data_IF_215912895778
#
_entry.id   IF_215912895778
#
_cell.length_a   1.000
_cell.length_b   1.000
_cell.length_c   1.000
_cell.angle_alpha   90.00
_cell.angle_beta   90.00
_cell.angle_gamma   90.00
#
_symmetry.space_group_name_H-M   'P 1'
#
loop_
_entity.id
_entity.type
_entity.pdbx_description
1 polymer ?
#
# COMPACT_ATOMS: atom_id res chain seq x y z
N UNK A 1 17.63 -43.82 -2.37
CA UNK A 1 18.18 -42.49 -2.79
C UNK A 1 17.92 -41.53 -2.88
N UNK A 2 18.80 -40.48 -1.84
CA UNK A 2 17.92 -38.70 -2.57
C UNK A 2 18.89 -38.27 -3.17
N UNK A 3 18.36 -37.84 -4.19
CA UNK A 3 19.14 -37.04 -5.74
C UNK A 3 19.10 -35.68 -4.70
N UNK A 4 20.20 -35.45 -4.11
CA UNK A 4 20.85 -33.91 -3.74
C UNK A 4 21.00 -33.18 -4.80
N UNK A 5 20.18 -32.44 -4.90
CA UNK A 5 20.33 -31.23 -6.19
C UNK A 5 20.92 -30.42 -5.38
N UNK A 6 22.83 -30.17 -5.69
CA UNK A 6 23.55 -28.95 -5.56
C UNK A 6 22.86 -27.95 -6.29
N UNK A 7 22.81 -26.79 -5.50
CA UNK A 7 23.31 -25.64 -6.49
C UNK A 7 22.19 -24.62 -6.35
N UNK A 8 20.90 -25.30 -5.36
CA UNK A 8 20.01 -23.79 -5.23
C UNK A 8 20.38 -22.92 -3.68
N UNK A 9 21.00 -22.55 -3.81
CA UNK A 9 21.23 -21.08 -2.85
C UNK A 9 19.93 -21.08 -2.56
N UNK A 10 19.66 -21.30 -1.09
CA UNK A 10 18.08 -20.81 -1.10
C UNK A 10 17.61 -19.65 -0.56
N UNK A 11 17.12 -19.28 -1.88
CA UNK A 11 16.99 -17.49 -1.91
C UNK A 11 16.73 -16.97 -0.24
N UNK A 12 18.06 -16.33 0.16
CA UNK A 12 17.89 -15.32 1.20
C UNK A 12 16.75 -14.13 1.74
N UNK A 13 15.75 -14.51 2.46
CA UNK A 13 14.66 -14.32 2.76
C UNK A 13 15.23 -12.49 3.29
N UNK A 14 15.62 -11.79 2.43
CA UNK A 14 15.86 -10.49 3.12
C UNK A 14 14.59 -9.67 3.20
N UNK A 15 14.48 -9.84 4.50
CA UNK A 15 13.28 -9.13 5.26
C UNK A 15 13.39 -7.67 4.79
N UNK A 16 12.49 -6.95 4.11
CA UNK A 16 12.54 -5.27 3.94
C UNK A 16 13.23 -4.38 4.60
N UNK A 17 13.88 -3.64 4.69
CA UNK A 17 14.21 -2.91 5.93
C UNK A 17 13.80 -1.71 6.37
N UNK A 18 12.71 -1.34 7.13
CA UNK A 18 11.63 -0.18 7.41
C UNK A 18 13.07 1.08 8.04
N UNK A 19 13.42 1.73 6.86
CA UNK A 19 14.31 3.02 7.72
C UNK A 19 13.11 3.92 8.15
N UNK A 20 13.20 5.06 9.43
CA UNK A 20 12.18 5.40 9.47
C UNK A 20 13.17 7.40 9.76
N UNK A 21 12.41 8.46 8.85
CA UNK A 21 13.05 9.75 8.33
C UNK A 21 11.81 10.30 8.84
N UNK A 22 10.74 10.23 9.37
CA UNK A 22 9.72 10.57 9.75
C UNK A 22 10.14 11.37 11.27
N UNK A 23 9.91 13.05 10.93
CA UNK A 23 10.10 14.27 12.08
C UNK A 23 9.38 14.25 13.44
N UNK A 24 7.69 13.91 13.03
CA UNK A 24 7.05 13.66 13.94
C UNK A 24 6.26 12.39 14.35
N UNK A 25 5.78 12.00 15.71
CA UNK A 25 5.68 10.59 16.50
C UNK A 25 4.51 9.49 15.73
N UNK A 26 5.23 8.58 15.30
CA UNK A 26 4.49 7.95 14.25
C UNK A 26 3.75 6.46 15.32
N UNK A 27 2.59 5.86 15.19
CA UNK A 27 1.69 5.47 16.01
C UNK A 27 2.66 4.06 16.81
N UNK A 28 2.89 3.98 17.92
CA UNK A 28 3.95 2.38 18.28
C UNK A 28 3.80 1.36 17.82
N UNK A 29 2.85 0.96 16.87
CA UNK A 29 2.94 -0.28 16.25
C UNK A 29 2.98 0.07 14.89
N UNK A 30 3.79 0.82 14.60
CA UNK A 30 3.78 1.42 12.86
C UNK A 30 4.77 0.35 12.11
N UNK A 31 5.70 -0.65 12.60
CA UNK A 31 6.62 -1.55 12.20
C UNK A 31 6.17 -2.85 12.45
N UNK A 32 5.72 -3.24 13.37
CA UNK A 32 4.76 -4.68 13.46
C UNK A 32 3.48 -4.47 12.39
N UNK A 33 2.87 -3.57 12.12
CA UNK A 33 1.58 -2.99 11.56
C UNK A 33 2.28 -3.74 10.19
N UNK A 34 3.41 -2.87 9.13
CA UNK A 34 4.14 -3.21 8.32
C UNK A 34 4.40 -4.42 8.24
N UNK A 35 5.26 -4.91 8.74
CA UNK A 35 5.41 -6.25 8.73
C UNK A 35 4.52 -7.17 8.35
N UNK A 36 3.73 -7.08 9.41
CA UNK A 36 2.05 -8.04 9.32
C UNK A 36 1.35 -7.61 8.00
N UNK A 37 1.34 -6.66 7.12
CA UNK A 37 0.91 -6.46 5.66
C UNK A 37 1.71 -6.89 4.51
N UNK A 38 3.33 -6.99 4.68
CA UNK A 38 4.08 -7.52 4.29
C UNK A 38 4.13 -9.03 3.91
N UNK A 39 3.94 -9.40 5.19
CA UNK A 39 4.07 -11.01 5.34
C UNK A 39 2.13 -11.64 4.90
N UNK A 40 1.62 -11.06 4.62
CA UNK A 40 0.31 -11.25 3.84
C UNK A 40 0.35 -11.15 2.59
N UNK A 41 1.32 -10.64 1.87
CA UNK A 41 2.07 -10.73 0.31
C UNK A 41 2.83 -11.98 0.49
N UNK A 42 2.24 -12.72 -0.98
CA UNK A 42 3.15 -13.71 -1.31
C UNK A 42 4.88 -13.13 -1.44
N UNK A 43 6.01 -13.85 -1.02
CA UNK A 43 7.65 -12.94 -1.15
C UNK A 43 7.98 -12.78 -2.58
N UNK A 44 7.28 -13.42 -3.31
CA UNK A 44 7.35 -13.21 -5.16
C UNK A 44 7.27 -12.15 -5.33
N UNK A 45 5.87 -11.34 -4.96
CA UNK A 45 5.54 -10.32 -5.07
C UNK A 45 6.18 -8.96 -5.08
N UNK A 46 7.14 -9.01 -3.81
CA UNK A 46 8.12 -7.89 -3.68
C UNK A 46 9.07 -8.42 -3.27
N UNK A 47 9.57 -9.34 -4.31
CA UNK A 47 11.00 -10.28 -4.19
C UNK A 47 11.99 -9.24 -4.84
N UNK A 48 13.14 -8.50 -3.96
CA UNK A 48 14.08 -7.76 -4.19
C UNK A 48 13.87 -6.22 -3.76
N UNK A 49 12.70 -6.14 -3.38
CA UNK A 49 12.70 -4.62 -2.70
C UNK A 49 13.43 -4.72 -1.39
N UNK A 50 14.73 -3.77 -0.98
CA UNK A 50 15.35 -3.48 -0.13
C UNK A 50 14.75 -2.82 0.93
N UNK A 51 14.12 -1.74 0.72
CA UNK A 51 13.61 -0.75 1.77
C UNK A 51 12.14 -0.14 1.64
N UNK A 52 11.43 0.31 2.83
CA UNK A 52 10.74 1.14 2.98
C UNK A 52 11.45 2.20 4.01
N UNK A 53 10.95 2.91 2.99
CA UNK A 53 11.65 4.51 3.71
C UNK A 53 10.10 5.19 4.28
N UNK A 54 9.86 5.86 5.45
CA UNK A 54 9.05 6.18 6.02
C UNK A 54 9.89 8.18 6.35
N UNK A 55 9.47 9.07 5.36
CA UNK A 55 9.63 10.42 5.09
C UNK A 55 8.19 11.27 5.57
N UNK A 56 8.41 12.08 6.02
CA UNK A 56 7.27 13.38 6.27
C UNK A 56 6.53 13.57 4.75
N UNK A 57 7.42 14.41 4.16
CA UNK A 57 6.79 14.51 2.67
C UNK A 57 7.99 13.66 1.78
N UNK A 58 7.14 13.69 0.63
CA UNK A 58 7.94 12.93 -0.81
C UNK A 58 8.61 13.69 -1.21
N UNK A 59 9.85 14.40 -1.52
CA UNK A 59 10.41 15.00 -2.38
C UNK A 59 11.60 15.47 -3.22
N UNK A 60 10.91 14.04 -4.61
CA UNK A 60 11.19 13.94 -5.35
C UNK A 60 11.63 14.86 -6.40
N UNK A 61 12.89 15.17 -7.20
CA UNK A 61 13.21 16.25 -8.34
C UNK A 61 12.42 15.88 -9.60
N UNK A 62 11.74 14.73 -9.60
CA UNK A 62 11.20 14.17 -10.96
C UNK A 62 9.75 14.92 -10.72
N UNK A 63 9.09 15.06 -9.65
CA UNK A 63 7.75 15.03 -9.35
C UNK A 63 7.30 16.51 -9.22
N UNK A 64 8.73 17.31 -9.86
CA UNK A 64 9.00 19.25 -9.83
C UNK A 64 8.25 19.10 -11.29
N UNK A 65 9.19 18.47 -12.06
CA UNK A 65 8.54 18.46 -13.59
C UNK A 65 7.34 18.22 -14.03
N UNK A 66 6.37 17.57 -13.46
CA UNK A 66 5.11 16.79 -13.60
C UNK A 66 4.31 17.79 -13.13
N UNK A 67 3.36 18.76 -14.02
CA UNK A 67 2.04 19.65 -13.36
C UNK A 67 0.88 18.65 -13.41
N UNK A 68 0.89 18.04 -12.13
CA UNK A 68 0.11 16.93 -11.02
C UNK A 68 -0.14 18.12 -10.38
N UNK A 69 -1.56 18.19 -10.64
CA UNK A 69 -2.56 19.17 -9.17
C UNK A 69 -2.32 18.16 -8.04
N UNK A 70 -1.27 18.10 -7.39
CA UNK A 70 -0.29 17.85 -6.18
C UNK A 70 -1.31 18.65 -5.06
N UNK A 71 -2.54 18.50 -5.08
CA UNK A 71 -3.79 19.40 -4.23
C UNK A 71 -3.67 17.98 -2.87
N UNK A 72 -2.55 18.00 -1.95
CA UNK A 72 -2.23 17.25 -1.24
C UNK A 72 -0.99 15.76 -1.44
N UNK A 73 -0.28 15.74 -0.89
CA UNK A 73 1.35 15.60 -0.99
C UNK A 73 1.31 13.98 -0.94
N UNK A 74 1.84 13.89 -2.31
CA UNK A 74 1.85 12.41 -2.70
C UNK A 74 1.92 11.06 -1.09
N UNK A 75 1.00 10.28 -1.21
CA UNK A 75 1.17 9.17 0.29
C UNK A 75 2.15 8.21 -0.10
N UNK A 76 2.63 7.69 -1.45
CA UNK A 76 3.60 6.63 -1.74
C UNK A 76 4.12 7.05 -3.28
N UNK A 77 5.70 6.53 -2.65
CA UNK A 77 6.45 6.87 -4.11
C UNK A 77 7.34 5.15 -4.28
N UNK A 78 7.03 4.49 -6.04
CA UNK A 78 7.92 3.70 -6.11
C UNK A 78 9.10 3.70 -6.66
N UNK A 79 10.34 3.42 -6.22
CA UNK A 79 11.66 3.76 -6.57
C UNK A 79 11.76 2.70 -7.46
N UNK A 80 11.93 2.11 -8.76
CA UNK A 80 12.50 1.17 -9.60
C UNK A 80 13.71 0.90 -9.59
N UNK A 81 14.41 -0.20 -9.87
CA UNK A 81 15.85 -0.77 -9.85
C UNK A 81 16.51 0.59 -10.68
N UNK A 82 17.96 1.06 -10.39
CA UNK A 82 18.11 1.78 -11.11
C UNK A 82 19.79 1.59 -10.99
N UNK A 83 20.43 1.28 -11.62
CA UNK A 83 21.82 1.06 -11.94
C UNK A 83 22.51 -0.66 -10.29
N UNK A 84 22.85 0.12 -9.35
CA UNK A 84 23.54 -0.59 -8.74
C UNK A 84 22.45 -0.15 -7.73
N UNK A 85 21.41 0.54 -7.36
CA UNK A 85 20.13 0.83 -6.18
C UNK A 85 19.28 -0.19 -6.69
N UNK A 86 19.48 -1.16 -5.68
CA UNK A 86 18.00 -1.97 -5.51
C UNK A 86 16.44 -1.09 -5.50
N UNK A 87 15.08 -1.73 -6.02
CA UNK A 87 13.76 -1.22 -5.71
C UNK A 87 13.24 -0.95 -4.03
N UNK A 88 13.38 0.17 -4.02
CA UNK A 88 12.50 0.53 -3.16
C UNK A 88 11.60 1.83 -2.73
N UNK A 89 10.72 1.72 -1.70
CA UNK A 89 9.78 2.04 -1.09
C UNK A 89 9.78 3.78 -0.79
N UNK A 90 8.88 4.79 -0.80
CA UNK A 90 9.10 5.83 0.16
C UNK A 90 7.93 5.99 0.45
N UNK A 91 7.20 6.10 1.43
CA UNK A 91 6.22 6.49 2.12
C UNK A 91 5.61 7.78 2.99
N UNK A 92 4.78 8.53 2.49
CA UNK A 92 4.78 9.86 3.27
C UNK A 92 4.09 9.64 4.36
N UNK A 93 4.10 9.69 5.64
CA UNK A 93 3.60 9.82 6.60
C UNK A 93 2.94 10.89 7.20
N UNK A 94 3.22 11.97 6.61
CA UNK A 94 2.38 13.46 6.76
C UNK A 94 0.84 13.01 5.81
N UNK A 95 1.19 12.28 4.56
CA UNK A 95 -0.28 12.38 3.51
C UNK A 95 -1.00 11.71 4.48
N UNK A 96 -0.43 10.47 4.92
CA UNK A 96 -1.61 9.41 5.96
C UNK A 96 -1.99 9.86 7.14
N UNK A 97 -1.31 10.78 7.73
CA UNK A 97 -1.50 10.76 9.43
C UNK A 97 -2.04 12.26 9.48
N UNK A 98 -2.33 13.00 8.07
CA UNK A 98 -2.89 14.45 8.20
C UNK A 98 -2.23 15.43 9.80
N UNK A 99 -0.76 15.24 10.09
CA UNK A 99 -0.55 15.91 11.58
C UNK A 99 -1.06 17.35 11.61
N UNK A 100 -1.14 18.16 10.41
CA UNK A 100 -0.80 19.47 10.60
C UNK A 100 -2.41 19.91 10.76
N UNK A 101 -3.88 18.98 10.40
CA UNK A 101 -5.50 19.34 10.54
C UNK A 101 -5.46 19.02 11.83
N UNK A 102 -7.20 19.61 12.09
CA UNK A 102 -7.90 19.69 13.04
C UNK A 102 -7.89 18.28 13.95
N UNK A 103 -8.24 18.32 15.37
CA UNK A 103 -8.16 17.17 16.27
C UNK A 103 -9.18 15.77 15.63
N UNK A 104 -10.12 16.09 15.09
CA UNK A 104 -11.26 15.09 14.63
C UNK A 104 -10.24 14.51 13.18
N UNK A 105 -9.75 15.02 12.50
CA UNK A 105 -8.85 14.71 11.32
C UNK A 105 -7.56 13.81 12.09
N UNK A 106 -7.16 14.04 12.65
CA UNK A 106 -5.73 13.51 13.12
C UNK A 106 -6.37 12.28 13.99
N UNK A 107 -7.35 12.50 14.71
CA UNK A 107 -8.03 11.19 14.98
C UNK A 107 -8.63 9.81 13.94
N UNK A 108 -9.28 10.41 12.99
CA UNK A 108 -9.77 9.44 12.21
C UNK A 108 -8.60 9.22 11.39
N UNK A 109 -7.65 9.89 10.73
CA UNK A 109 -6.30 9.52 10.35
C UNK A 109 -5.77 8.51 11.34
N UNK A 110 -5.32 8.73 12.46
CA UNK A 110 -4.96 7.49 13.38
C UNK A 110 -5.51 6.41 13.52
N UNK A 111 -7.23 6.51 13.51
CA UNK A 111 -7.86 5.15 13.54
C UNK A 111 -7.68 4.38 11.85
N UNK A 112 -7.57 4.95 10.92
CA UNK A 112 -7.21 4.24 9.72
C UNK A 112 -6.01 4.18 9.23
N UNK A 113 -5.07 4.42 10.11
CA UNK A 113 -3.81 4.54 9.63
C UNK A 113 -3.62 3.26 9.41
N UNK A 114 -3.51 1.48 9.72
CA UNK A 114 -3.65 0.32 9.81
C UNK A 114 -3.90 0.04 8.03
N UNK A 115 -5.19 0.53 7.67
CA UNK A 115 -5.74 0.02 6.51
C UNK A 115 -5.51 0.87 5.62
N UNK A 116 -4.74 2.27 6.03
CA UNK A 116 -4.14 3.06 4.66
C UNK A 116 -2.80 2.89 4.21
N UNK A 117 -1.88 2.51 5.60
CA UNK A 117 -0.77 1.86 5.30
C UNK A 117 -0.85 0.39 3.99
N UNK A 118 -2.07 -0.76 4.55
CA UNK A 118 -2.21 -1.39 3.77
C UNK A 118 -2.60 -1.18 2.64
N UNK A 119 -3.52 -0.18 1.62
CA UNK A 119 -3.99 -0.18 0.80
C UNK A 119 -2.74 0.41 0.05
N UNK A 120 -1.71 1.50 0.60
CA UNK A 120 -0.46 1.80 -0.13
C UNK A 120 1.04 1.07 -0.29
N UNK A 121 1.14 -0.01 1.01
CA UNK A 121 1.51 -1.16 0.48
C UNK A 121 1.58 -2.21 -0.67
N UNK A 122 -0.03 -2.51 -0.94
CA UNK A 122 -0.54 -3.50 -2.22
C UNK A 122 -0.04 -2.37 -3.02
N UNK A 123 -0.64 -1.22 -3.03
CA UNK A 123 -0.58 -0.23 -4.71
C UNK A 123 1.16 -0.61 -5.04
N UNK A 124 2.10 -0.32 -3.55
CA UNK A 124 3.36 -0.08 -4.36
C UNK A 124 4.15 -1.27 -4.43
N UNK A 125 3.24 -2.64 -3.79
CA UNK A 125 4.18 -3.84 -4.15
C UNK A 125 3.54 -4.17 -5.30
N UNK A 126 2.52 -3.74 -5.86
CA UNK A 126 1.36 -3.57 -6.86
C UNK A 126 2.16 -3.74 -8.57
N UNK A 127 2.33 -2.07 -8.06
CA UNK A 127 3.50 -1.29 -9.26
C UNK A 127 4.77 -2.06 -8.75
N UNK A 128 5.55 -2.39 -7.91
CA UNK A 128 6.81 -3.47 -8.40
C UNK A 128 6.48 -4.60 -9.50
N UNK A 129 5.36 -5.40 -8.71
CA UNK A 129 5.53 -6.82 -9.23
C UNK A 129 5.01 -6.48 -10.89
N UNK A 130 4.35 -5.44 -11.56
CA UNK A 130 3.36 -5.43 -12.95
C UNK A 130 4.59 -4.34 -13.39
N UNK A 131 5.56 -4.03 -12.85
CA UNK A 131 6.79 -2.87 -13.73
C UNK A 131 7.92 -4.10 -13.66
N UNK A 132 8.52 -4.65 -12.46
CA UNK A 132 9.83 -5.36 -12.64
C UNK A 132 9.37 -7.03 -12.83
N UNK A 133 8.23 -7.87 -12.52
CA UNK A 133 8.09 -9.36 -12.65
C UNK A 133 7.35 -9.45 -13.21
N UNK A 134 6.01 -9.01 -13.58
CA UNK A 134 5.13 -9.33 -14.81
C UNK A 134 5.59 -8.63 -15.76
N UNK A 135 6.34 -9.18 -16.84
CA UNK A 135 6.11 -8.39 -18.49
C UNK A 135 5.07 -8.76 -19.19
N UNK A 136 4.09 -9.17 -18.55
CA UNK A 136 2.62 -9.61 -19.43
C UNK A 136 1.63 -8.64 -19.89
N UNK A 137 2.18 -7.55 -19.53
CA UNK A 137 1.01 -6.44 -19.93
C UNK A 137 1.10 -4.78 -19.95
N UNK A 138 1.04 -4.70 -21.13
CA UNK A 138 0.82 -3.50 -21.79
C UNK A 138 0.89 -2.34 -21.03
N UNK A 139 1.77 -0.99 -21.26
CA UNK A 139 2.20 -0.17 -20.25
C UNK A 139 0.46 0.76 -20.17
N UNK A 140 -0.31 1.26 -20.95
CA UNK A 140 -1.80 1.56 -21.07
C UNK A 140 -2.37 0.42 -20.15
N UNK A 141 -2.27 -0.33 -19.93
CA UNK A 141 -3.45 -1.00 -18.95
C UNK A 141 -2.58 -1.32 -17.12
N UNK A 142 -1.46 -0.80 -17.09
CA UNK A 142 -0.78 -1.12 -15.77
C UNK A 142 -1.72 -0.70 -14.89
N UNK A 143 -2.02 0.76 -14.72
CA UNK A 143 -2.74 1.55 -13.46
C UNK A 143 -4.15 0.77 -13.55
N UNK A 144 -4.68 0.40 -14.25
CA UNK A 144 -6.35 -0.21 -13.77
C UNK A 144 -6.02 -2.21 -13.26
N UNK A 145 -4.61 -2.17 -13.60
CA UNK A 145 -4.67 -3.50 -13.11
C UNK A 145 -3.42 -3.70 -11.82
N UNK A 146 -2.96 -2.43 -11.37
CA UNK A 146 -2.52 -2.27 -9.95
C UNK A 146 -3.39 -1.92 -9.22
N UNK A 147 -4.27 -1.41 -9.81
CA UNK A 147 -5.20 -0.78 -8.49
C UNK A 147 -6.90 -1.80 -8.42
N UNK A 148 -6.61 -2.75 -9.46
CA UNK A 148 -7.60 -4.05 -9.18
C UNK A 148 -6.83 -4.77 -7.83
N UNK A 149 -5.30 -4.89 -8.17
CA UNK A 149 -4.85 -6.01 -7.52
C UNK A 149 -4.59 -5.10 -5.46
N UNK A 150 -4.69 -3.74 -5.55
CA UNK A 150 -4.45 -3.31 -4.58
C UNK A 150 -6.35 -3.15 -3.88
N UNK A 151 -7.29 -3.31 -4.49
CA UNK A 151 -8.32 -3.37 -4.15
C UNK A 151 -8.91 -4.52 -3.43
N UNK A 152 -8.30 -5.79 -4.38
CA UNK A 152 -8.18 -6.76 -4.06
C UNK A 152 -7.49 -7.68 -2.85
N UNK A 153 -6.81 -6.96 -2.63
CA UNK A 153 -5.84 -7.42 -1.73
C UNK A 153 -5.97 -6.61 -0.01
N UNK A 154 -6.74 -5.40 -0.65
CA UNK A 154 -6.84 -4.66 0.79
C UNK A 154 -8.37 -5.10 1.48
N UNK A 155 -8.80 -5.66 0.31
CA UNK A 155 -10.79 -6.15 0.84
C UNK A 155 -9.99 -7.93 1.65
N UNK A 156 -9.30 -8.16 0.58
CA UNK A 156 -8.78 -9.85 1.91
C UNK A 156 -8.42 -9.48 2.92
N UNK A 157 -7.31 -8.59 2.95
CA UNK A 157 -6.78 -7.99 4.45
C UNK A 157 -7.60 -7.35 5.21
N UNK A 158 -8.50 -6.75 4.76
CA UNK A 158 -9.61 -6.30 5.98
C UNK A 158 -11.09 -7.25 6.74
N UNK A 159 -10.94 -8.44 5.38
CA UNK A 159 -11.66 -9.39 5.67
C UNK A 159 -10.98 -10.25 6.69
N UNK A 160 -9.54 -10.44 6.78
CA UNK A 160 -8.65 -11.47 7.59
C UNK A 160 -8.22 -10.50 8.70
N UNK A 161 -8.53 -8.89 9.03
CA UNK A 161 -8.14 -8.48 9.83
C UNK A 161 -9.75 -8.27 10.65
N UNK A 162 -10.90 -8.57 9.94
CA UNK A 162 -12.07 -8.47 10.57
C UNK A 162 -12.35 -9.99 10.88
N UNK A 163 -11.93 -10.77 10.59
CA UNK A 163 -12.44 -12.20 11.06
C UNK A 163 -11.77 -12.27 12.40
N UNK A 164 -12.84 -12.62 13.21
CA UNK A 164 -13.06 -12.53 14.68
C UNK A 164 -13.86 -11.16 15.39
N UNK A 165 -13.53 -10.56 14.74
CA UNK A 165 -14.13 -9.17 15.45
C UNK A 165 -16.12 -9.44 15.44
N UNK A 166 -16.66 -8.50 16.54
CA UNK A 166 -17.72 -8.46 16.76
C UNK A 166 -18.56 -8.23 15.23
N UNK A 167 -17.87 -6.59 14.69
CA UNK A 167 -18.27 -5.98 14.04
C UNK A 167 -18.22 -6.95 12.62
N UNK A 168 -17.11 -8.25 12.62
CA UNK A 168 -17.53 -8.81 11.11
C UNK A 168 -18.78 -9.61 11.04
N UNK A 169 -19.21 -10.29 12.42
CA UNK A 169 -20.28 -10.90 12.28
C UNK A 169 -21.24 -10.31 12.49
N UNK A 170 -21.62 -8.89 12.32
CA UNK A 170 -22.38 -8.02 12.64
C UNK A 170 -22.77 -7.29 11.16
N UNK A 171 -21.99 -7.12 10.79
CA UNK A 171 -21.67 -6.16 9.37
C UNK A 171 -21.76 -7.27 8.07
N UNK A 172 -21.23 -8.60 8.09
CA UNK A 172 -21.29 -9.48 6.93
C UNK A 172 -22.25 -9.72 6.66
N UNK A 173 -23.56 -9.87 6.96
CA UNK A 173 -24.82 -10.06 6.35
C UNK A 173 -25.31 -9.14 5.47
N UNK A 174 -25.01 -7.54 6.19
CA UNK A 174 -25.52 -6.58 5.33
C UNK A 174 -24.81 -5.94 4.72
N UNK A 175 -23.33 -6.35 3.94
CA UNK A 175 -22.34 -6.28 3.04
C UNK A 175 -23.26 -6.14 1.54
N UNK A 176 -23.93 -6.76 1.52
CA UNK A 176 -24.95 -6.97 -0.37
C UNK A 176 -26.08 -5.32 -0.43
N UNK A 177 -26.20 -5.09 0.57
CA UNK A 177 -26.95 -3.80 1.21
C UNK A 177 -26.19 -2.57 0.74
N UNK A 178 -24.87 -2.83 1.57
CA UNK A 178 -24.21 -1.32 1.64
C UNK A 178 -23.48 -1.27 0.51
N UNK A 179 -23.00 -2.58 -0.21
CA UNK A 179 -22.50 -2.25 -1.71
C UNK A 179 -23.35 -1.30 -2.51
N UNK A 180 -24.48 -1.87 -2.67
CA UNK A 180 -25.88 -1.32 -3.13
C UNK A 180 -26.14 0.10 -3.13
N UNK A 181 -25.61 0.78 -1.75
CA UNK A 181 -26.27 1.84 -1.07
C UNK A 181 -25.17 2.60 -1.42
N UNK A 182 -23.24 1.96 -1.74
CA UNK A 182 -22.77 2.89 -2.25
C UNK A 182 -22.37 3.29 -3.10
N UNK A 183 -22.71 2.39 -4.39
CA UNK A 183 -22.73 2.29 -5.53
C UNK A 183 -23.98 3.39 -6.24
N UNK A 184 -25.02 3.59 -5.21
CA UNK A 184 -25.67 4.48 -5.40
C UNK A 184 -25.26 6.37 -4.90
N UNK A 185 -24.65 5.89 -4.14
CA UNK A 185 -24.21 6.99 -3.76
C UNK A 185 -22.81 7.45 -4.30
N UNK A 186 -22.10 6.98 -5.11
CA UNK A 186 -21.41 7.19 -6.11
C UNK A 186 -21.82 7.67 -7.36
N UNK A 187 -23.02 7.16 -8.10
CA UNK A 187 -23.89 7.47 -8.71
C UNK A 187 -24.41 8.90 -8.92
N UNK A 188 -24.83 8.98 -7.20
CA UNK A 188 -25.10 10.48 -7.10
C UNK A 188 -23.86 11.34 -6.97
N UNK A 189 -22.88 11.42 -6.29
CA UNK A 189 -22.01 11.73 -6.20
C UNK A 189 -20.88 12.64 -7.49
N UNK A 190 -21.09 11.47 -8.42
CA UNK A 190 -20.99 11.32 -10.08
C UNK A 190 -21.68 11.80 -10.97
N UNK A 191 -23.12 12.42 -10.68
CA UNK A 191 -24.06 13.32 -11.32
C UNK A 191 -24.13 14.87 -10.30
N UNK A 192 -24.12 14.72 -9.48
CA UNK A 192 -23.51 16.10 -8.97
C UNK A 192 -22.63 16.59 -9.08
N UNK A 193 -21.56 16.09 -9.91
CA UNK A 193 -20.06 16.55 -9.55
C UNK A 193 -20.27 17.27 -11.60
N UNK A 194 -21.21 16.71 -12.33
CA UNK A 194 -21.47 17.16 -14.04
C UNK A 194 -22.16 18.44 -13.51
#
# INVERSE_FOLDING_TARGET
MAIETAGQKAAKITKIRIENTASFPLPKDYEATINKVLDFLPVEQYRGVEKIKLVDYISDPRLKNMDIPVKGDLPGLYHPRVQNQAPWFEMSMAALLQPTEGFVKKFMAKSGFKGNIAGLIFSLVGQHYYLTLRHSVKRTSLEPQIRQYAEKNLKLWSEKQSEGSFRAKLFKPFRPVLERWAKWLNKKAADAKK
#
